data_IF_304719216033
#
_entry.id   IF_304719216033
#
_cell.length_a   1.000
_cell.length_b   1.000
_cell.length_c   1.000
_cell.angle_alpha   90.00
_cell.angle_beta   90.00
_cell.angle_gamma   90.00
#
_symmetry.space_group_name_H-M   'P 1'
#
loop_
_entity.id
_entity.type
_entity.pdbx_description
1 polymer ?
#
# COMPACT_ATOMS: atom_id res chain seq x y z
N UNK A 1 13.04 45.08 12.65
CA UNK A 1 13.15 43.73 12.17
C UNK A 1 13.88 44.02 11.08
N UNK A 2 15.39 42.84 10.77
CA UNK A 2 15.75 43.19 9.60
C UNK A 2 15.73 41.66 8.66
N UNK A 3 15.71 42.54 7.11
CA UNK A 3 15.05 41.81 5.83
C UNK A 3 15.63 39.84 6.06
N UNK A 4 17.06 39.58 7.02
CA UNK A 4 18.14 38.57 6.74
C UNK A 4 16.41 37.74 7.67
N UNK A 5 16.60 38.59 8.80
CA UNK A 5 15.52 37.65 10.09
C UNK A 5 14.16 36.71 9.24
N UNK A 6 13.96 37.97 8.38
CA UNK A 6 12.33 37.92 7.87
C UNK A 6 12.59 36.56 6.94
N UNK A 7 13.33 36.20 6.15
CA UNK A 7 13.92 35.21 4.50
C UNK A 7 13.97 33.99 5.91
N UNK A 8 14.78 33.99 7.05
CA UNK A 8 15.24 32.73 8.07
C UNK A 8 13.46 32.26 8.18
N UNK A 9 13.05 32.86 9.15
CA UNK A 9 11.44 32.77 9.44
C UNK A 9 10.57 32.02 8.41
N UNK A 10 10.92 32.66 7.72
CA UNK A 10 9.99 32.18 6.31
C UNK A 10 10.33 30.53 5.32
N UNK A 11 11.90 30.40 5.80
CA UNK A 11 12.41 29.65 5.61
C UNK A 11 12.01 28.23 6.50
N UNK A 12 12.13 28.22 7.53
CA UNK A 12 11.88 27.83 8.68
C UNK A 12 10.46 27.45 8.50
N UNK A 13 9.65 28.00 8.75
CA UNK A 13 8.03 27.95 8.55
C UNK A 13 7.55 26.99 7.28
N UNK A 14 8.12 27.04 5.79
CA UNK A 14 8.09 26.12 5.09
C UNK A 14 8.64 25.19 5.42
N UNK A 15 10.08 24.58 5.71
CA UNK A 15 10.11 23.26 5.99
C UNK A 15 9.47 22.86 7.35
N UNK A 16 8.52 23.54 8.34
CA UNK A 16 8.10 22.72 8.88
C UNK A 16 6.64 22.56 9.20
N UNK A 17 6.08 23.40 7.82
CA UNK A 17 5.04 22.61 6.93
C UNK A 17 5.38 21.57 6.11
N UNK A 18 6.43 21.23 5.62
CA UNK A 18 6.61 20.07 4.75
C UNK A 18 6.91 18.63 5.89
N UNK A 19 7.70 18.95 6.84
CA UNK A 19 7.74 18.14 7.67
C UNK A 19 6.15 17.77 8.03
N UNK A 20 5.32 18.11 8.85
CA UNK A 20 4.13 18.37 9.33
C UNK A 20 3.17 17.57 8.20
N UNK A 21 3.17 17.95 6.71
CA UNK A 21 2.38 17.25 5.90
C UNK A 21 3.40 15.54 5.65
N UNK A 22 4.55 15.37 5.87
CA UNK A 22 5.07 14.44 5.69
C UNK A 22 4.64 12.83 6.28
N UNK A 23 4.71 13.79 8.06
CA UNK A 23 4.26 13.04 9.16
C UNK A 23 2.39 12.54 9.18
N UNK A 24 1.86 13.22 8.78
CA UNK A 24 0.92 13.40 8.34
C UNK A 24 0.33 12.20 7.66
N UNK A 25 0.90 11.94 6.42
CA UNK A 25 0.81 11.19 5.09
C UNK A 25 1.44 9.75 5.87
N UNK A 26 2.55 9.52 6.91
CA UNK A 26 2.64 8.69 6.93
C UNK A 26 2.14 8.05 7.76
N UNK A 27 1.36 8.72 8.90
CA UNK A 27 0.46 8.17 9.66
C UNK A 27 -0.60 7.44 9.03
N UNK A 28 -1.43 8.58 8.41
CA UNK A 28 -2.29 8.07 7.28
C UNK A 28 -2.12 6.50 6.52
N UNK A 29 -0.83 7.01 6.24
CA UNK A 29 -0.48 4.94 5.58
C UNK A 29 -0.42 3.98 6.61
N UNK A 30 0.04 4.53 7.93
CA UNK A 30 0.44 3.15 8.70
C UNK A 30 -1.69 2.96 9.31
N UNK A 31 -2.23 3.75 9.45
CA UNK A 31 -3.76 3.36 9.62
C UNK A 31 -4.42 2.45 8.53
N UNK A 32 -3.91 2.90 6.63
CA UNK A 32 -4.33 2.37 6.09
C UNK A 32 -4.03 1.01 6.03
N UNK A 33 -2.63 0.41 6.36
CA UNK A 33 -2.33 -0.54 6.42
C UNK A 33 -2.60 -1.53 7.69
N UNK A 34 -2.97 -1.31 8.43
CA UNK A 34 -3.40 -1.62 10.09
C UNK A 34 -4.67 -1.72 9.40
N UNK A 35 -5.74 -0.89 8.96
CA UNK A 35 -7.14 -1.74 7.96
C UNK A 35 -7.00 -2.66 7.29
N UNK A 36 -6.15 -2.92 6.42
CA UNK A 36 -5.92 -3.40 5.78
C UNK A 36 -5.55 -4.93 5.88
N UNK A 37 -4.62 -5.17 7.15
CA UNK A 37 -4.18 -6.39 7.67
C UNK A 37 -5.54 -6.90 8.66
N UNK A 38 -6.20 -6.09 9.20
CA UNK A 38 -6.88 -6.28 9.85
C UNK A 38 -7.83 -7.29 9.11
N UNK A 39 -8.64 -6.49 8.22
CA UNK A 39 -9.57 -6.80 7.27
C UNK A 39 -9.23 -8.49 6.80
N UNK A 40 -7.99 -8.73 6.46
CA UNK A 40 -7.48 -9.80 6.18
C UNK A 40 -7.41 -10.74 7.00
N UNK A 41 -7.10 -10.67 8.06
CA UNK A 41 -6.92 -11.74 9.60
C UNK A 41 -8.53 -12.10 9.79
N UNK A 42 -8.99 -10.95 9.81
CA UNK A 42 -10.86 -11.55 9.82
C UNK A 42 -11.10 -12.96 8.37
N UNK A 43 -10.66 -12.13 7.64
CA UNK A 43 -11.09 -13.17 6.30
C UNK A 43 -9.91 -14.93 6.30
N UNK A 44 -9.11 -14.75 7.25
CA UNK A 44 -8.23 -15.61 7.45
C UNK A 44 -9.28 -16.68 8.52
N UNK A 45 -9.74 -15.82 9.74
CA UNK A 45 -10.27 -16.40 10.56
C UNK A 45 -11.75 -17.12 9.88
N UNK A 46 -12.11 -16.06 8.95
CA UNK A 46 -13.48 -16.75 8.35
C UNK A 46 -13.17 -18.64 7.79
N UNK A 47 -12.06 -18.26 6.86
CA UNK A 47 -11.84 -19.38 6.02
C UNK A 47 -11.49 -20.57 6.82
N UNK A 48 -10.85 -20.18 7.71
CA UNK A 48 -10.47 -21.37 8.99
C UNK A 48 -11.40 -22.08 9.63
N UNK A 49 -12.28 -21.32 9.61
CA UNK A 49 -14.28 -21.75 9.75
C UNK A 49 -14.64 -23.15 8.95
N UNK A 50 -14.44 -22.45 7.84
CA UNK A 50 -14.71 -23.22 6.53
C UNK A 50 -13.99 -24.37 6.59
N UNK A 51 -12.83 -24.90 7.04
CA UNK A 51 -11.84 -25.83 6.99
C UNK A 51 -10.72 -25.23 5.98
N UNK A 52 -10.49 -24.10 5.44
CA UNK A 52 -9.27 -23.57 4.40
C UNK A 52 -8.63 -23.83 5.19
N UNK A 53 -7.31 -23.88 4.43
CA UNK A 53 -5.86 -23.28 4.80
C UNK A 53 -4.97 -22.29 4.07
N UNK A 54 -5.82 -21.65 3.65
CA UNK A 54 -5.31 -20.70 2.82
C UNK A 54 -6.53 -19.74 2.02
N UNK A 55 -5.89 -18.45 2.03
CA UNK A 55 -7.15 -17.44 1.39
C UNK A 55 -5.63 -16.80 0.31
N UNK A 56 -6.92 -16.61 -1.03
CA UNK A 56 -6.20 -15.14 -1.85
C UNK A 56 -6.79 -13.70 -1.84
N UNK A 57 -5.58 -12.69 -1.79
CA UNK A 57 -6.03 -11.62 -2.26
C UNK A 57 -5.77 -11.00 -3.13
N UNK A 58 -6.45 -10.29 -3.75
CA UNK A 58 -6.07 -9.46 -4.78
C UNK A 58 -6.27 -8.17 -5.33
N UNK A 59 -5.00 -7.30 -5.10
CA UNK A 59 -5.24 -6.03 -4.98
C UNK A 59 -4.88 -5.40 -6.90
N UNK A 60 -5.42 -4.50 -7.18
CA UNK A 60 -4.93 -3.94 -8.63
C UNK A 60 -4.71 -2.39 -8.12
N UNK A 61 -3.77 -2.41 -8.90
CA UNK A 61 -2.91 -0.88 -8.75
C UNK A 61 -2.48 -0.27 -10.00
N UNK A 62 -3.13 1.11 -10.11
CA UNK A 62 -2.76 1.82 -10.64
C UNK A 62 -1.95 2.75 -11.10
N UNK A 63 -0.94 2.77 -9.61
CA UNK A 63 0.67 3.48 -9.26
C UNK A 63 1.14 2.63 -7.90
N UNK A 64 2.25 2.72 -8.74
CA UNK A 64 3.80 1.96 -7.98
C UNK A 64 3.55 2.28 -6.34
N UNK A 65 2.58 3.96 -6.15
CA UNK A 65 2.82 4.26 -4.79
C UNK A 65 1.90 4.00 -3.70
N UNK A 66 1.03 3.34 -4.37
CA UNK A 66 -0.22 2.96 -3.21
C UNK A 66 -0.41 1.58 -2.75
N UNK A 67 1.17 0.45 -3.47
CA UNK A 67 1.11 -0.84 -3.42
C UNK A 67 1.29 -0.83 -1.69
N UNK A 68 0.71 -1.91 -1.56
CA UNK A 68 0.44 -2.06 0.28
C UNK A 68 1.01 -3.61 0.24
N UNK A 69 1.45 -4.24 -1.05
CA UNK A 69 1.65 -5.94 -1.65
C UNK A 69 3.04 -5.99 -0.54
N UNK A 70 4.12 -5.46 -0.29
CA UNK A 70 5.00 -5.50 0.08
C UNK A 70 5.09 -5.72 1.33
N UNK A 71 4.19 -4.70 2.20
CA UNK A 71 4.20 -4.44 3.53
C UNK A 71 3.03 -5.82 3.67
N UNK A 72 2.05 -6.20 3.50
CA UNK A 72 1.12 -7.47 3.70
C UNK A 72 2.27 -8.49 3.43
N UNK A 73 3.29 -8.80 2.75
CA UNK A 73 4.13 -10.00 2.21
C UNK A 73 5.19 -10.09 3.73
N UNK A 74 5.02 -8.52 3.88
CA UNK A 74 6.59 -8.79 5.43
C UNK A 74 5.69 -9.11 6.33
N UNK A 75 4.50 -8.36 6.81
CA UNK A 75 3.31 -8.60 7.98
C UNK A 75 3.33 -10.13 8.29
N UNK A 76 3.09 -10.91 7.45
CA UNK A 76 2.71 -12.59 7.24
C UNK A 76 3.70 -13.29 7.46
N UNK A 77 4.55 -12.81 6.58
CA UNK A 77 5.66 -13.94 6.28
C UNK A 77 6.48 -13.94 8.00
N UNK A 78 6.18 -12.97 8.65
CA UNK A 78 6.95 -12.38 9.69
C UNK A 78 6.47 -13.24 11.06
N UNK A 79 4.95 -13.52 10.53
CA UNK A 79 4.22 -14.39 11.60
C UNK A 79 4.21 -15.61 11.29
N UNK A 80 5.48 -16.20 10.46
CA UNK A 80 5.42 -17.63 9.91
C UNK A 80 4.16 -18.03 8.56
N UNK A 81 3.51 -17.14 8.60
CA UNK A 81 2.52 -17.62 7.05
C UNK A 81 3.53 -18.12 5.86
N UNK A 82 2.92 -18.76 5.14
CA UNK A 82 3.75 -18.80 3.63
C UNK A 82 3.02 -17.67 3.11
N UNK A 83 3.73 -16.86 2.06
CA UNK A 83 3.50 -15.76 1.21
C UNK A 83 3.32 -16.07 -0.25
N UNK A 84 2.73 -16.25 -1.06
CA UNK A 84 3.32 -16.36 -2.51
C UNK A 84 2.67 -15.25 -3.33
N UNK A 85 3.27 -14.65 -4.00
CA UNK A 85 3.02 -13.13 -5.01
C UNK A 85 3.05 -13.69 -6.18
N UNK A 86 1.89 -13.14 -7.40
CA UNK A 86 1.85 -13.59 -8.54
C UNK A 86 1.33 -11.94 -8.42
N UNK A 87 2.29 -11.44 -9.77
CA UNK A 87 1.90 -9.73 -10.85
C UNK A 87 1.08 -10.63 -11.58
N UNK A 88 0.16 -9.69 -12.32
CA UNK A 88 0.11 -9.74 -14.05
C UNK A 88 -0.15 -7.86 -14.29
N UNK A 89 0.41 -8.28 -15.54
CA UNK A 89 0.29 -6.83 -15.84
C UNK A 89 -0.19 -6.10 -17.30
N UNK A 90 -1.20 -5.45 -17.00
CA UNK A 90 -2.65 -5.40 -18.38
C UNK A 90 -1.98 -3.78 -18.82
N UNK A 91 -1.78 -4.01 -20.02
CA UNK A 91 -2.07 -2.57 -20.83
C UNK A 91 -3.09 -2.07 -21.50
N UNK A 92 -3.84 -1.15 -20.79
CA UNK A 92 -4.94 -0.47 -21.25
C UNK A 92 -4.65 0.66 -22.49
N UNK A 93 -5.36 0.55 -23.77
CA UNK A 93 -5.06 1.56 -24.51
C UNK A 93 -6.56 2.27 -24.73
N UNK A 94 -6.20 3.83 -24.16
CA UNK A 94 -6.97 4.72 -24.21
C UNK A 94 -7.50 5.01 -25.20
N UNK A 95 -8.85 5.22 -25.77
CA UNK A 95 -9.71 5.35 -26.84
C UNK A 95 -9.30 7.05 -27.05
N UNK A 96 -9.28 6.91 -28.03
CA UNK A 96 -9.22 8.58 -29.43
C UNK A 96 -7.88 9.27 -29.00
N UNK A 97 -6.91 9.15 -30.06
CA UNK A 97 -5.82 9.84 -30.30
C UNK A 97 -4.91 10.25 -29.38
N UNK A 98 -4.89 10.30 -28.02
CA UNK A 98 -4.24 10.46 -27.02
C UNK A 98 -3.37 9.15 -26.60
N UNK A 99 -2.19 8.80 -27.12
CA UNK A 99 -1.62 7.38 -26.48
C UNK A 99 -1.26 7.49 -24.97
N UNK A 100 -2.36 7.08 -24.41
CA UNK A 100 -2.36 6.92 -23.03
C UNK A 100 -1.91 5.22 -22.24
N UNK A 101 -1.12 5.01 -22.46
CA UNK A 101 -0.80 3.97 -21.91
C UNK A 101 -1.03 3.76 -19.95
N UNK A 102 -1.91 3.31 -19.87
CA UNK A 102 -2.26 3.08 -18.74
C UNK A 102 -1.99 1.40 -18.34
N UNK A 103 -0.96 1.65 -17.35
CA UNK A 103 -0.53 0.06 -17.17
C UNK A 103 -1.11 -0.06 -15.48
N UNK A 104 -2.11 -1.30 -15.56
CA UNK A 104 -2.23 -1.68 -14.34
C UNK A 104 -2.04 -3.15 -14.03
N UNK A 105 -1.37 -2.92 -13.20
CA UNK A 105 -1.20 -4.12 -12.06
C UNK A 105 -1.43 -4.80 -10.99
N UNK A 106 -2.33 -6.04 -11.41
CA UNK A 106 -3.01 -7.30 -10.99
C UNK A 106 -1.86 -7.73 -9.81
N UNK A 107 -2.05 -7.81 -8.62
CA UNK A 107 -1.19 -8.51 -7.37
C UNK A 107 -2.10 -9.21 -7.16
N UNK A 108 -2.01 -11.21 -7.25
CA UNK A 108 -2.57 -12.22 -6.39
C UNK A 108 -1.74 -12.30 -4.87
N UNK A 109 -2.13 -12.22 -4.16
CA UNK A 109 -1.02 -12.62 -2.72
C UNK A 109 -2.13 -13.89 -1.99
N UNK A 110 -1.16 -15.52 -2.09
CA UNK A 110 -2.10 -16.58 -1.65
C UNK A 110 -1.22 -16.31 -0.09
N UNK A 111 -2.33 -16.61 0.90
CA UNK A 111 -1.74 -16.63 2.27
C UNK A 111 -2.05 -18.12 2.95
N UNK A 112 -1.13 -18.88 3.30
CA UNK A 112 -1.13 -20.15 3.63
C UNK A 112 -0.71 -20.23 5.05
N UNK A 113 -1.89 -20.91 5.97
CA UNK A 113 -1.11 -21.53 7.24
C UNK A 113 -1.52 -23.02 7.39
N UNK A 114 -1.25 -24.08 6.11
CA UNK A 114 -1.02 -25.12 6.20
C UNK A 114 0.57 -25.15 6.85
N UNK A 115 0.65 -26.16 7.80
CA UNK A 115 1.65 -26.70 7.85
C UNK A 115 2.17 -27.78 7.03
#
# INVERSE_FOLDING_TARGET
MELRDMLKRNVEEVKRKEQEERERAYRNRIEKIKEILETIEIDMINASREGKTEIEIVRVDNSIEENYVEDIKKYFSEKGFKVKHKTQTFFNYGFVGVFELHTTFKHTLVISWRE
#
